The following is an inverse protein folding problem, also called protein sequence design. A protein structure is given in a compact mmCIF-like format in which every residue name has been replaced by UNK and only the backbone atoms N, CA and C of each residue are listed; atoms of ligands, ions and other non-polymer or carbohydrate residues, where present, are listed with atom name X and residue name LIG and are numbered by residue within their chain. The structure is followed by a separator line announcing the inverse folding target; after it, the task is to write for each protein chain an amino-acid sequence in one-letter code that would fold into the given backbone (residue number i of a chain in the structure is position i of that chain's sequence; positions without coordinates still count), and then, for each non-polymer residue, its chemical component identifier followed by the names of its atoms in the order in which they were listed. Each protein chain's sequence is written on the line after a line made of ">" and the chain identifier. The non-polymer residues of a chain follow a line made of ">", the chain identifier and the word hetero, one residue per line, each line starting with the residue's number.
data_IF_404170089300
#
_entry.id   IF_404170089300
#
_cell.length_a   1.000
_cell.length_b   1.000
_cell.length_c   1.000
_cell.angle_alpha   90.00
_cell.angle_beta   90.00
_cell.angle_gamma   90.00
#
_symmetry.space_group_name_H-M   'P 1'
#
loop_
_entity.id
_entity.type
_entity.pdbx_description
1 polymer ?
#
# COMPACT_ATOMS: atom_id res chain seq x y z
N UNK A 1 -32.62 -54.66 -6.78
CA UNK A 1 -31.09 -53.66 -7.28
C UNK A 1 -31.42 -52.56 -7.62
N UNK A 2 -31.27 -51.62 -6.48
CA UNK A 2 -31.53 -50.07 -6.76
C UNK A 2 -30.26 -49.78 -7.00
N UNK A 3 -29.81 -49.34 -8.31
CA UNK A 3 -29.47 -48.37 -8.62
C UNK A 3 -28.76 -47.75 -8.30
N UNK A 4 -28.28 -46.97 -7.19
CA UNK A 4 -28.31 -45.74 -6.90
C UNK A 4 -27.24 -44.58 -6.86
N UNK A 5 -26.29 -45.29 -8.51
CA UNK A 5 -25.34 -44.41 -9.33
C UNK A 5 -25.92 -43.28 -9.84
N UNK A 6 -26.71 -42.85 -9.56
CA UNK A 6 -27.70 -41.54 -10.54
C UNK A 6 -27.79 -40.57 -9.64
N UNK A 7 -27.31 -40.03 -8.40
CA UNK A 7 -27.14 -39.21 -7.94
C UNK A 7 -26.51 -38.50 -7.46
N UNK A 8 -24.94 -38.44 -8.31
CA UNK A 8 -24.15 -37.40 -8.06
C UNK A 8 -24.44 -36.15 -8.73
N UNK A 9 -25.08 -35.43 -8.04
CA UNK A 9 -25.28 -33.99 -9.11
C UNK A 9 -24.12 -33.72 -9.60
N UNK A 10 -24.44 -33.16 -11.24
CA UNK A 10 -23.55 -32.72 -11.90
C UNK A 10 -22.75 -31.53 -11.58
N UNK A 11 -23.22 -31.12 -10.54
CA UNK A 11 -22.53 -29.96 -10.09
C UNK A 11 -21.47 -30.12 -9.18
N UNK A 12 -20.52 -30.78 -9.68
CA UNK A 12 -19.27 -30.61 -9.05
C UNK A 12 -18.59 -29.34 -9.66
N UNK A 13 -19.04 -27.90 -8.75
CA UNK A 13 -18.32 -27.10 -8.88
C UNK A 13 -16.97 -27.18 -9.51
N UNK A 14 -16.72 -27.11 -10.74
CA UNK A 14 -15.18 -27.59 -10.79
C UNK A 14 -13.97 -26.37 -10.15
N UNK A 15 -13.91 -27.18 -9.27
CA UNK A 15 -12.75 -26.45 -8.17
C UNK A 15 -11.76 -25.68 -8.33
N UNK A 16 -10.89 -26.24 -9.25
CA UNK A 16 -10.04 -26.01 -10.30
C UNK A 16 -10.26 -24.83 -10.97
N UNK A 17 -11.40 -24.11 -11.52
CA UNK A 17 -11.79 -22.98 -12.37
C UNK A 17 -11.85 -22.00 -11.31
N UNK A 18 -12.45 -22.21 -10.38
CA UNK A 18 -12.79 -21.11 -9.05
C UNK A 18 -11.36 -20.56 -8.41
N UNK A 19 -10.38 -21.34 -7.96
CA UNK A 19 -9.41 -20.54 -7.69
C UNK A 19 -8.21 -19.71 -8.78
N UNK A 20 -8.74 -19.92 -10.38
CA UNK A 20 -7.94 -18.79 -11.22
C UNK A 20 -8.52 -17.48 -10.81
N UNK A 21 -6.96 -16.25 -11.32
CA UNK A 21 -7.47 -14.79 -11.07
C UNK A 21 -6.79 -14.71 -12.43
N UNK A 22 -8.07 -14.63 -13.19
CA UNK A 22 -7.48 -14.37 -14.63
C UNK A 22 -6.68 -13.39 -15.33
N UNK A 23 -6.82 -12.04 -14.30
CA UNK A 23 -5.69 -11.37 -14.55
C UNK A 23 -4.52 -11.66 -13.98
N UNK A 24 -4.35 -12.18 -13.16
CA UNK A 24 -3.11 -12.23 -12.44
C UNK A 24 -2.60 -13.43 -13.15
N UNK A 25 -3.12 -14.62 -13.63
CA UNK A 25 -2.61 -15.86 -14.36
C UNK A 25 -2.16 -15.24 -15.59
N UNK A 26 -2.77 -14.31 -16.22
CA UNK A 26 -1.72 -13.95 -17.74
C UNK A 26 -1.00 -12.93 -17.57
N UNK A 27 -0.38 -12.32 -16.33
CA UNK A 27 0.58 -12.07 -16.33
C UNK A 27 2.05 -13.29 -16.22
N UNK A 28 3.08 -12.06 -16.81
CA UNK A 28 4.40 -13.08 -16.41
C UNK A 28 5.04 -13.23 -15.20
N UNK A 29 5.71 -14.28 -15.19
CA UNK A 29 6.49 -14.42 -13.54
C UNK A 29 6.43 -13.59 -13.26
N UNK A 30 7.35 -12.68 -13.37
CA UNK A 30 8.14 -11.83 -13.17
C UNK A 30 7.23 -10.66 -12.77
N UNK A 31 6.30 -10.37 -13.39
CA UNK A 31 5.00 -9.39 -12.99
C UNK A 31 4.44 -9.69 -12.06
N UNK A 32 4.03 -11.20 -11.58
CA UNK A 32 3.24 -12.24 -10.79
C UNK A 32 4.42 -11.77 -9.10
N UNK A 33 5.07 -12.46 -9.99
CA UNK A 33 6.32 -11.91 -8.57
C UNK A 33 6.28 -10.59 -7.62
N UNK A 34 6.77 -9.55 -8.94
CA UNK A 34 6.80 -8.07 -8.33
C UNK A 34 5.51 -7.58 -7.60
N UNK A 35 4.00 -8.17 -8.02
CA UNK A 35 3.06 -7.63 -7.51
C UNK A 35 2.53 -8.79 -6.32
N UNK A 36 3.49 -9.79 -6.35
CA UNK A 36 3.17 -10.61 -4.92
C UNK A 36 4.25 -9.98 -4.01
N UNK A 37 5.40 -9.35 -4.03
CA UNK A 37 6.22 -8.77 -3.15
C UNK A 37 5.91 -7.57 -2.73
N UNK A 38 5.08 -7.08 -3.51
CA UNK A 38 4.67 -5.48 -3.17
C UNK A 38 3.62 -5.39 -2.20
N UNK A 39 2.86 -6.62 -2.41
CA UNK A 39 1.66 -6.61 -1.67
C UNK A 39 1.69 -7.36 -0.11
N UNK A 40 2.88 -7.88 -0.32
CA UNK A 40 3.43 -8.42 1.13
C UNK A 40 4.29 -7.57 1.55
N UNK A 41 4.95 -6.17 1.25
CA UNK A 41 5.33 -5.08 1.15
C UNK A 41 4.31 -4.39 1.73
N UNK A 42 3.45 -4.59 1.23
CA UNK A 42 2.12 -3.16 1.98
C UNK A 42 1.14 -3.63 3.28
N UNK A 43 1.51 -5.12 3.46
CA UNK A 43 0.86 -5.47 4.50
C UNK A 43 1.68 -5.47 5.87
N UNK A 44 3.18 -5.26 5.40
CA UNK A 44 3.90 -5.63 6.58
C UNK A 44 4.34 -3.85 6.81
N UNK A 45 4.47 -2.88 5.88
CA UNK A 45 4.77 -1.68 6.10
C UNK A 45 3.46 -0.60 6.41
N UNK A 46 2.07 -1.11 5.80
CA UNK A 46 1.26 -0.65 5.72
C UNK A 46 1.82 0.70 4.78
N UNK A 47 2.46 0.97 4.05
CA UNK A 47 2.45 2.42 3.14
C UNK A 47 3.64 1.93 2.10
N UNK A 48 3.54 2.66 1.35
CA UNK A 48 4.59 2.45 0.13
C UNK A 48 5.01 4.15 -0.03
N UNK A 49 6.27 4.48 -0.39
CA UNK A 49 6.65 5.75 -0.64
C UNK A 49 6.69 5.75 -2.43
N UNK A 50 6.34 6.73 -2.73
CA UNK A 50 7.25 6.78 -4.56
C UNK A 50 8.81 6.91 -4.44
N UNK A 51 9.31 8.03 -3.49
CA UNK A 51 10.34 7.99 -3.64
C UNK A 51 11.42 7.69 -1.68
N UNK A 52 12.56 7.03 -2.26
CA UNK A 52 13.43 6.58 -1.33
C UNK A 52 14.28 7.38 -1.23
N UNK A 53 14.97 7.95 0.00
CA UNK A 53 16.47 8.26 0.35
C UNK A 53 17.42 6.86 0.33
N UNK A 54 18.28 6.94 -0.84
CA UNK A 54 19.36 6.13 -0.83
C UNK A 54 20.36 6.64 0.32
N UNK A 55 21.11 6.00 0.97
CA UNK A 55 22.02 6.52 2.02
C UNK A 55 23.41 6.58 1.26
N UNK A 56 23.38 5.22 0.32
CA UNK A 56 24.63 4.87 -0.45
C UNK A 56 24.55 5.45 -1.76
N UNK A 57 23.83 6.58 -2.13
CA UNK A 57 23.98 7.22 -3.32
C UNK A 57 23.71 8.54 -3.12
N UNK A 58 23.54 8.79 -1.64
CA UNK A 58 22.79 10.39 -1.55
C UNK A 58 21.69 11.02 -2.19
N UNK A 59 21.15 10.25 -2.71
CA UNK A 59 19.92 10.81 -3.76
C UNK A 59 18.55 10.09 -3.23
N UNK A 60 17.68 10.79 -3.91
CA UNK A 60 16.23 10.15 -3.82
C UNK A 60 16.12 9.38 -5.01
N UNK A 61 15.52 7.93 -4.98
CA UNK A 61 15.33 7.02 -5.95
C UNK A 61 13.59 6.91 -5.61
N UNK A 62 13.46 6.72 -7.25
CA UNK A 62 12.27 5.82 -6.98
C UNK A 62 11.96 4.22 -6.55
N UNK A 63 10.64 4.50 -5.82
CA UNK A 63 10.62 3.00 -5.53
C UNK A 63 9.93 1.56 -6.86
N UNK A 64 10.71 0.98 -6.54
CA UNK A 64 9.98 -0.20 -7.48
C UNK A 64 8.59 -1.12 -7.08
N UNK A 65 8.20 -1.11 -5.85
CA UNK A 65 6.80 -1.26 -5.48
C UNK A 65 5.95 -0.60 -5.47
N UNK A 66 6.15 0.79 -5.29
CA UNK A 66 5.51 2.29 -5.66
C UNK A 66 4.61 2.22 -7.64
N UNK A 67 5.80 1.55 -8.37
CA UNK A 67 5.51 1.58 -9.37
C UNK A 67 4.75 0.26 -9.95
N UNK A 68 5.41 -0.48 -9.66
CA UNK A 68 4.17 -1.90 -9.64
C UNK A 68 2.83 -1.47 -9.21
N UNK A 69 2.75 -1.33 -7.63
CA UNK A 69 1.25 -0.73 -6.96
C UNK A 69 0.71 0.00 -7.96
N UNK A 70 0.94 1.40 -8.64
CA UNK A 70 0.57 1.94 -9.29
C UNK A 70 -0.23 2.02 -10.40
N UNK A 71 1.08 0.77 -10.80
CA UNK A 71 0.57 0.54 -12.35
C UNK A 71 -0.39 -0.89 -12.36
N UNK A 72 -0.55 -1.87 -11.43
CA UNK A 72 -1.53 -2.92 -11.36
C UNK A 72 -2.58 -2.40 -10.13
N UNK A 73 -2.67 -1.31 -10.02
CA UNK A 73 -3.83 -0.62 -8.47
C UNK A 73 -4.83 -1.08 -8.55
N UNK A 74 -5.53 -1.06 -9.62
CA UNK A 74 -6.99 -1.78 -9.79
C UNK A 74 -7.17 -2.85 -9.16
N UNK A 75 -6.50 -3.78 -9.83
CA UNK A 75 -6.20 -5.37 -9.41
C UNK A 75 -5.95 -5.34 -7.80
N UNK A 76 -5.11 -4.68 -7.15
CA UNK A 76 -4.36 -5.04 -6.22
C UNK A 76 -5.27 -4.31 -4.80
N UNK A 77 -6.17 -3.51 -5.35
CA UNK A 77 -7.10 -3.09 -4.49
C UNK A 77 -8.49 -3.94 -4.56
N UNK A 78 -8.69 -4.71 -5.60
CA UNK A 78 -10.09 -5.29 -5.39
C UNK A 78 -9.10 -6.21 -4.62
N UNK A 79 -8.11 -7.05 -4.86
CA UNK A 79 -7.53 -7.99 -3.85
C UNK A 79 -8.12 -7.86 -2.39
N UNK A 80 -7.19 -6.74 -2.21
CA UNK A 80 -7.38 -6.35 -0.67
C UNK A 80 -8.42 -6.31 -0.31
N UNK A 81 -9.45 -5.57 -0.97
CA UNK A 81 -10.80 -5.38 -0.63
C UNK A 81 -11.40 -6.68 -0.40
N UNK A 82 -10.99 -8.02 -0.66
CA UNK A 82 -11.87 -9.24 -0.50
C UNK A 82 -11.07 -9.33 1.04
N UNK A 83 -10.07 -8.57 1.12
CA UNK A 83 -9.29 -9.06 3.42
C UNK A 83 -10.00 -7.89 3.73
N UNK A 84 -10.86 -7.07 3.86
CA UNK A 84 -11.20 -5.71 4.25
C UNK A 84 -10.34 -5.06 4.11
N UNK A 85 -9.51 -4.69 3.47
CA UNK A 85 -8.17 -3.75 3.34
C UNK A 85 -8.77 -3.08 2.15
N UNK A 86 -8.68 -1.48 2.52
CA UNK A 86 -8.69 -0.62 1.49
C UNK A 86 -7.23 -0.13 1.31
N UNK A 87 -7.08 -0.03 0.02
CA UNK A 87 -6.06 0.50 -0.46
C UNK A 87 -6.19 2.00 -1.09
N UNK A 88 -5.48 2.45 -1.13
CA UNK A 88 -5.45 4.33 -1.11
C UNK A 88 -4.20 4.65 -1.87
N UNK A 89 -4.27 5.62 -3.13
CA UNK A 89 -3.23 6.40 -3.18
C UNK A 89 -3.06 7.94 -3.36
N UNK A 90 -2.19 8.58 -2.69
CA UNK A 90 -2.49 9.74 -2.41
C UNK A 90 -1.01 10.34 -3.88
N UNK A 91 -0.84 10.62 -4.87
CA UNK A 91 -0.53 11.11 -5.67
C UNK A 91 0.45 12.55 -5.65
N UNK A 92 -0.03 13.30 -5.00
CA UNK A 92 0.58 14.34 -4.84
C UNK A 92 1.14 14.62 -3.43
N UNK A 93 1.50 13.79 -2.92
CA UNK A 93 2.31 12.75 -1.62
C UNK A 93 3.66 12.09 -1.96
N UNK A 94 2.88 11.25 -3.00
CA UNK A 94 3.83 10.02 -3.57
C UNK A 94 3.50 9.23 -2.75
N UNK A 95 2.60 9.05 -2.38
CA UNK A 95 2.43 7.61 -0.88
C UNK A 95 1.33 6.46 -1.75
N UNK A 96 1.49 5.87 -1.26
CA UNK A 96 0.30 4.87 -1.59
C UNK A 96 -0.08 3.75 0.22
N UNK A 97 -1.03 3.58 0.61
CA UNK A 97 -1.28 2.96 2.06
C UNK A 97 -2.50 2.43 2.09
N UNK A 98 -2.22 1.00 3.12
CA UNK A 98 -3.47 0.52 3.43
C UNK A 98 -4.26 1.02 4.77
N UNK A 99 -5.54 0.36 4.64
CA UNK A 99 -6.14 1.20 5.96
C UNK A 99 -7.16 -0.75 5.96
N UNK A 100 -7.61 -0.79 7.61
CA UNK A 100 -8.25 -1.96 7.41
C UNK A 100 -8.59 -2.30 9.02
N UNK A 101 -9.65 -2.96 9.65
CA UNK A 101 -9.83 -2.89 11.39
C UNK A 101 -9.05 -3.68 11.78
N UNK A 102 -8.51 -4.91 11.29
CA UNK A 102 -7.57 -6.03 11.68
C UNK A 102 -6.28 -5.85 10.64
N UNK A 103 -5.61 -4.99 10.20
CA UNK A 103 -4.51 -4.84 9.76
C UNK A 103 -3.31 -5.11 10.87
N UNK A 104 -2.34 -6.17 10.90
CA UNK A 104 -1.52 -6.65 11.96
C UNK A 104 -0.45 -5.64 11.68
N UNK A 105 -0.75 -4.63 11.54
CA UNK A 105 0.83 -3.33 11.90
C UNK A 105 0.67 -3.39 13.05
N UNK A 106 1.78 -3.70 13.50
CA UNK A 106 2.38 -3.96 14.87
C UNK A 106 1.96 -2.26 15.91
N UNK A 107 1.32 -2.66 16.92
CA UNK A 107 0.37 -1.60 17.06
C UNK A 107 1.19 -0.97 18.03
N UNK A 108 1.84 0.09 17.08
CA UNK A 108 2.85 0.96 18.17
C UNK A 108 2.26 1.22 19.71
N UNK A 109 3.52 1.21 20.22
CA UNK A 109 3.33 0.90 21.71
C UNK A 109 2.88 2.79 22.23
N UNK A 110 1.54 2.34 22.88
CA UNK A 110 0.99 3.97 23.38
C UNK A 110 2.38 5.48 23.25
N UNK A 111 3.39 5.07 24.05
CA UNK A 111 4.86 5.68 24.02
C UNK A 111 4.94 6.09 22.74
N UNK A 112 5.82 5.32 21.59
CA UNK A 112 5.70 5.41 20.64
C UNK A 112 5.11 6.14 19.46
N UNK A 113 3.13 5.96 19.44
CA UNK A 113 2.75 6.78 18.87
C UNK A 113 3.14 8.37 19.82
N UNK A 114 2.40 8.82 20.67
CA UNK A 114 2.82 9.89 21.53
C UNK A 114 3.83 10.50 21.13
N UNK A 115 5.23 9.76 21.09
CA UNK A 115 6.59 10.31 20.69
C UNK A 115 6.33 10.92 18.85
N UNK A 116 5.72 9.80 18.17
CA UNK A 116 5.72 10.55 16.68
C UNK A 116 4.79 12.15 16.70
N UNK A 117 3.81 11.28 17.36
CA UNK A 117 2.32 12.81 17.51
C UNK A 117 3.31 14.28 18.22
N UNK A 118 4.13 14.18 18.89
CA UNK A 118 4.78 15.37 19.21
C UNK A 118 5.81 15.78 18.35
N UNK A 119 6.81 14.77 17.88
CA UNK A 119 7.60 14.82 16.93
C UNK A 119 6.74 16.24 15.56
N UNK A 120 6.12 15.40 15.05
CA UNK A 120 5.09 15.58 14.38
C UNK A 120 4.76 17.26 14.75
N UNK A 121 4.15 17.69 15.82
CA UNK A 121 4.06 18.96 16.61
C UNK A 121 5.04 20.02 16.49
N UNK A 122 6.74 19.60 16.71
CA UNK A 122 7.74 20.17 16.40
C UNK A 122 7.63 20.42 15.49
N UNK A 123 7.67 19.64 14.57
CA UNK A 123 7.77 19.88 12.74
C UNK A 123 7.28 21.16 12.58
N UNK A 124 5.60 21.15 12.81
CA UNK A 124 4.44 21.73 12.29
C UNK A 124 5.13 22.80 12.55
N UNK A 125 5.04 23.33 13.90
CA UNK A 125 5.94 24.79 14.71
C UNK A 125 7.08 25.05 13.62
N UNK A 126 7.74 24.39 13.56
CA UNK A 126 9.31 24.97 13.12
C UNK A 126 9.11 25.43 11.64
N UNK A 127 7.92 24.34 10.55
CA UNK A 127 7.40 25.10 9.25
C UNK A 127 6.66 26.41 9.39
N UNK A 128 6.07 26.61 10.53
CA UNK A 128 5.26 27.79 10.48
C UNK A 128 6.31 29.19 10.71
N UNK A 129 7.28 29.08 11.73
CA UNK A 129 7.89 29.90 12.10
C UNK A 129 8.75 30.39 11.18
N UNK A 130 9.24 29.10 9.99
CA UNK A 130 9.80 29.55 8.65
C UNK A 130 9.44 30.00 7.71
N UNK A 131 7.99 30.00 7.44
CA UNK A 131 7.12 30.17 6.89
C UNK A 131 6.76 31.69 7.10
N UNK A 132 6.72 32.30 8.43
CA UNK A 132 6.61 33.54 8.56
C UNK A 132 7.77 34.07 8.79
N UNK A 133 8.79 33.56 8.83
CA UNK A 133 10.46 35.04 8.59
C UNK A 133 10.23 35.09 6.99
N UNK A 134 9.98 33.82 6.26
CA UNK A 134 10.17 34.07 4.72
C UNK A 134 9.49 35.16 4.30
N UNK A 135 7.89 35.37 5.16
CA UNK A 135 7.17 36.29 4.96
C UNK A 135 7.41 38.26 5.32
N UNK A 136 8.10 38.06 6.58
CA UNK A 136 8.80 39.21 6.75
C UNK A 136 9.81 39.55 5.97
N UNK A 137 10.90 39.02 5.32
CA UNK A 137 11.79 39.47 4.13
C UNK A 137 11.54 39.94 3.14
N UNK A 138 10.26 39.48 2.70
CA UNK A 138 9.67 39.80 1.84
C UNK A 138 8.65 41.35 1.73
N UNK A 139 8.64 41.39 2.80
CA UNK A 139 7.61 42.80 3.10
C UNK A 139 8.95 44.15 3.30
N UNK A 140 10.05 43.85 3.61
CA UNK A 140 11.35 44.27 3.59
C UNK A 140 11.82 44.77 2.24
N UNK A 141 11.48 44.50 1.30
CA UNK A 141 12.33 44.72 -0.15
C UNK A 141 11.24 45.35 -0.52
N UNK A 142 10.92 46.60 -0.38
CA UNK A 142 9.85 47.27 -1.07
C UNK A 142 11.03 48.91 -0.58
#
# INVERSE_FOLDING_TARGET
>A
MNDTSDLIPENETNWQNDWQIPYFDNLTEEQQKEITDSIRLLLRQTFVLERKYDKKTERLQYTAAYRTISKHFPFIRHYLAVAGIELTENSHLGIIYVQGEDLLGEKLPKLATLYLLALKLIYDEQMENVSTSVNVYTSLGE
#
